data_IF_754071711010
#
_entry.id   IF_754071711010
#
_cell.length_a   1.000
_cell.length_b   1.000
_cell.length_c   1.000
_cell.angle_alpha   90.00
_cell.angle_beta   90.00
_cell.angle_gamma   90.00
#
_symmetry.space_group_name_H-M   'P 1'
#
loop_
_entity.id
_entity.type
_entity.pdbx_description
1 polymer ?
#
# COMPACT_ATOMS: atom_id res chain seq x y z
N UNK A 1 -18.77 -46.76 23.85
CA UNK A 1 -17.90 -45.04 23.10
C UNK A 1 -18.07 -44.86 21.83
N UNK A 2 -18.05 -43.99 21.97
CA UNK A 2 -18.85 -42.81 21.06
C UNK A 2 -17.62 -42.28 20.36
N UNK A 3 -17.10 -42.09 19.29
CA UNK A 3 -16.14 -41.33 18.81
C UNK A 3 -16.35 -40.03 18.36
N UNK A 4 -16.17 -39.24 19.24
CA UNK A 4 -16.19 -38.28 18.73
C UNK A 4 -15.34 -37.52 17.21
N UNK A 5 -16.68 -37.03 16.49
CA UNK A 5 -15.40 -36.71 15.21
C UNK A 5 -15.53 -35.00 15.33
N UNK A 6 -13.70 -34.92 15.64
CA UNK A 6 -13.14 -33.70 15.72
C UNK A 6 -13.54 -33.02 14.38
N UNK A 7 -13.55 -31.54 14.99
CA UNK A 7 -14.09 -30.22 14.03
C UNK A 7 -13.18 -29.87 13.52
N UNK A 8 -12.66 -29.60 11.97
CA UNK A 8 -11.79 -28.96 11.05
C UNK A 8 -11.71 -27.70 12.47
N UNK A 9 -10.12 -27.42 12.58
CA UNK A 9 -10.00 -26.73 12.94
C UNK A 9 -9.32 -25.24 11.81
N UNK A 10 -10.19 -24.73 11.61
CA UNK A 10 -10.45 -23.63 10.70
C UNK A 10 -9.01 -22.70 10.29
N UNK A 11 -8.35 -23.68 9.07
CA UNK A 11 -7.05 -22.91 8.90
C UNK A 11 -7.36 -21.15 8.35
N UNK A 12 -7.85 -20.71 8.98
CA UNK A 12 -8.02 -18.99 8.19
C UNK A 12 -6.74 -18.50 8.75
N UNK A 13 -5.33 -18.13 8.00
CA UNK A 13 -4.51 -17.41 8.05
C UNK A 13 -4.40 -16.76 6.93
N UNK A 14 -5.79 -16.10 6.31
CA UNK A 14 -5.43 -15.76 5.08
C UNK A 14 -4.34 -13.90 5.38
N UNK A 15 -2.84 -14.22 4.64
CA UNK A 15 -2.18 -13.19 4.66
C UNK A 15 -2.70 -11.68 5.22
N UNK A 16 -2.23 -10.50 5.81
CA UNK A 16 -2.37 -9.56 5.50
C UNK A 16 -2.68 -8.63 4.06
N UNK A 17 -1.29 -8.95 3.38
CA UNK A 17 -1.51 -8.43 2.46
C UNK A 17 -2.75 -9.11 1.42
N UNK A 18 -3.08 -10.58 1.67
CA UNK A 18 -4.09 -11.11 0.71
C UNK A 18 -5.31 -10.33 1.20
N UNK A 19 -5.68 -10.09 2.92
CA UNK A 19 -7.27 -9.52 3.11
C UNK A 19 -7.05 -7.90 2.63
N UNK A 20 -5.66 -7.46 2.51
CA UNK A 20 -5.80 -6.03 1.87
C UNK A 20 -6.32 -5.83 0.59
N UNK A 21 -5.47 -6.91 -0.11
CA UNK A 21 -5.83 -7.04 -1.57
C UNK A 21 -7.43 -7.35 -1.78
N UNK A 22 -7.92 -8.39 -1.06
CA UNK A 22 -9.86 -8.74 -1.56
C UNK A 22 -10.24 -7.33 -0.72
N UNK A 23 -9.76 -6.62 0.55
CA UNK A 23 -10.50 -5.25 0.75
C UNK A 23 -10.31 -4.28 -0.17
N UNK A 24 -9.85 -3.80 -0.84
CA UNK A 24 -9.28 -3.13 -1.54
C UNK A 24 -9.22 -3.05 -3.19
N UNK A 25 -9.54 -4.53 -3.60
CA UNK A 25 -9.91 -4.97 -5.12
C UNK A 25 -10.72 -4.11 -5.91
N UNK A 26 -12.19 -3.53 -5.41
CA UNK A 26 -13.40 -3.36 -6.32
C UNK A 26 -12.76 -1.47 -6.35
N UNK A 27 -11.99 -0.93 -5.10
CA UNK A 27 -11.86 0.33 -5.85
C UNK A 27 -10.78 0.41 -5.99
N UNK A 28 -9.62 -0.46 -6.52
CA UNK A 28 -8.55 -0.55 -7.91
C UNK A 28 -9.17 -0.88 -9.59
N UNK A 29 -10.32 -1.06 -8.97
CA UNK A 29 -11.02 -1.42 -10.20
C UNK A 29 -11.95 -0.90 -10.89
N UNK A 30 -12.54 0.52 -9.90
CA UNK A 30 -13.50 1.16 -10.35
C UNK A 30 -13.29 2.43 -10.28
N UNK A 31 -12.27 2.91 -9.60
CA UNK A 31 -11.32 4.53 -10.02
C UNK A 31 -10.07 4.48 -10.34
N UNK A 32 -9.57 3.99 -11.74
CA UNK A 32 -7.84 4.14 -12.27
C UNK A 32 -8.05 5.32 -12.01
N UNK A 33 -7.61 6.40 -11.05
CA UNK A 33 -7.13 7.30 -11.24
C UNK A 33 -5.59 6.96 -11.23
N UNK A 34 -4.91 7.77 -12.41
CA UNK A 34 -3.57 7.83 -12.35
C UNK A 34 -2.54 7.53 -11.62
N UNK A 35 -2.69 7.92 -9.70
CA UNK A 35 -1.95 7.66 -8.77
C UNK A 35 -2.26 6.07 -8.69
N UNK A 36 -3.17 5.36 -8.70
CA UNK A 36 -3.70 4.06 -8.94
C UNK A 36 -2.69 3.60 -9.85
N UNK A 37 -2.57 3.60 -10.65
CA UNK A 37 -1.67 3.34 -12.13
C UNK A 37 -0.32 2.96 -11.35
N UNK A 38 -0.20 3.89 -10.76
CA UNK A 38 1.55 3.75 -10.62
C UNK A 38 2.05 3.14 -9.05
N UNK A 39 0.66 2.97 -8.96
CA UNK A 39 0.83 2.27 -6.98
C UNK A 39 0.60 1.01 -7.98
N UNK A 40 -0.08 0.17 -8.67
CA UNK A 40 -0.67 -1.16 -9.48
C UNK A 40 1.03 -1.43 -10.46
N UNK A 41 1.52 -0.74 -10.84
CA UNK A 41 2.89 -0.86 -11.55
C UNK A 41 4.28 -0.98 -10.68
N UNK A 42 4.19 -0.52 -9.00
CA UNK A 42 5.05 -0.91 -7.88
C UNK A 42 4.30 -2.20 -7.72
N UNK A 43 3.64 -2.54 -7.56
CA UNK A 43 3.33 -3.71 -6.86
C UNK A 43 3.18 -4.77 -8.10
N UNK A 44 3.29 -4.73 -9.32
CA UNK A 44 3.83 -5.67 -10.32
C UNK A 44 5.37 -5.97 -10.20
N UNK A 45 5.78 -4.64 -10.10
CA UNK A 45 7.38 -4.79 -9.39
C UNK A 45 8.18 -5.45 -8.46
N UNK A 46 7.18 -5.40 -6.99
CA UNK A 46 7.09 -5.75 -6.19
C UNK A 46 7.16 -7.03 -6.13
N UNK A 47 6.03 -8.12 -6.71
CA UNK A 47 5.65 -9.60 -7.40
C UNK A 47 6.64 -10.02 -8.23
N UNK A 48 6.92 -8.97 -9.05
CA UNK A 48 8.84 -9.08 -9.91
C UNK A 48 9.56 -9.54 -9.11
N UNK A 49 9.85 -8.10 -7.31
CA UNK A 49 10.64 -8.39 -6.96
C UNK A 49 11.14 -9.59 -5.82
N UNK A 50 10.09 -10.43 -5.31
CA UNK A 50 9.95 -11.46 -4.78
C UNK A 50 9.79 -12.36 -5.64
N UNK A 51 9.59 -12.49 -6.80
CA UNK A 51 9.63 -13.61 -8.06
C UNK A 51 11.16 -13.21 -8.30
N UNK A 52 11.70 -12.70 -8.28
CA UNK A 52 13.08 -12.06 -8.44
C UNK A 52 14.19 -12.64 -7.30
N UNK A 53 13.66 -12.66 -6.28
CA UNK A 53 14.00 -13.25 -5.04
C UNK A 53 14.28 -14.46 -5.13
N UNK A 54 12.99 -14.99 -5.30
CA UNK A 54 12.78 -16.95 -5.42
C UNK A 54 13.00 -17.49 -6.82
N UNK A 55 13.67 -16.36 -7.71
CA UNK A 55 14.43 -16.40 -8.98
C UNK A 55 15.87 -16.15 -8.65
N UNK A 56 16.51 -15.64 -8.10
CA UNK A 56 17.36 -15.10 -8.24
C UNK A 56 18.15 -16.45 -7.02
N UNK A 57 17.67 -16.59 -6.32
CA UNK A 57 17.76 -17.93 -5.27
C UNK A 57 18.18 -19.09 -6.28
N UNK A 58 17.85 -19.21 -7.38
CA UNK A 58 17.54 -20.26 -9.05
C UNK A 58 17.84 -19.92 -9.86
N UNK A 59 18.92 -18.59 -10.49
CA UNK A 59 19.09 -18.08 -12.12
C UNK A 59 20.31 -17.78 -11.76
N UNK A 60 21.17 -17.78 -12.85
CA UNK A 60 22.71 -17.65 -13.31
C UNK A 60 22.47 -15.97 -13.77
N UNK A 61 22.29 -14.97 -13.11
CA UNK A 61 22.38 -13.62 -13.23
C UNK A 61 22.89 -13.19 -12.68
N UNK A 62 24.03 -13.74 -11.30
CA UNK A 62 25.04 -13.67 -11.13
C UNK A 62 26.12 -12.93 -11.87
N UNK A 63 26.37 -13.93 -13.17
CA UNK A 63 27.56 -13.18 -14.13
C UNK A 63 27.71 -11.52 -14.11
N UNK A 64 26.68 -10.87 -14.29
CA UNK A 64 27.06 -9.14 -15.10
C UNK A 64 27.30 -8.12 -13.81
N UNK A 65 27.12 -8.55 -12.50
CA UNK A 65 27.70 -7.50 -11.32
C UNK A 65 29.60 -7.86 -11.59
N UNK A 66 29.63 -9.05 -11.76
CA UNK A 66 30.79 -9.46 -11.63
C UNK A 66 32.17 -8.87 -12.68
N UNK A 67 31.47 -8.45 -13.89
CA UNK A 67 32.54 -8.17 -14.68
C UNK A 67 33.03 -6.49 -13.98
N UNK A 68 32.29 -5.64 -13.48
CA UNK A 68 33.03 -4.32 -12.92
C UNK A 68 33.70 -4.69 -11.52
N UNK A 69 33.91 -5.51 -11.03
CA UNK A 69 34.77 -5.62 -9.59
C UNK A 69 35.96 -6.57 -10.26
N UNK A 70 35.80 -7.38 -11.11
CA UNK A 70 36.64 -8.43 -11.23
C UNK A 70 38.05 -7.53 -11.37
N UNK A 71 38.09 -6.25 -12.55
CA UNK A 71 39.25 -5.73 -13.18
C UNK A 71 39.96 -5.32 -11.88
N UNK A 72 39.64 -5.14 -10.81
CA UNK A 72 39.90 -4.56 -9.64
C UNK A 72 40.42 -5.37 -8.16
N UNK A 73 40.74 -6.44 -8.34
CA UNK A 73 40.99 -7.63 -7.92
C UNK A 73 41.62 -8.61 -7.91
N UNK A 74 42.39 -8.79 -9.23
CA UNK A 74 43.23 -9.11 -9.93
C UNK A 74 44.60 -9.29 -9.61
N UNK A 75 45.16 -8.76 -8.77
CA UNK A 75 46.70 -8.09 -7.93
C UNK A 75 46.25 -8.36 -6.41
N UNK A 76 46.17 -9.61 -6.43
CA UNK A 76 47.15 -10.09 -4.42
C UNK A 76 46.41 -11.25 -4.15
N UNK A 77 47.35 -12.48 -4.86
CA UNK A 77 47.94 -13.90 -4.51
C UNK A 77 47.38 -14.65 -3.68
N UNK A 78 46.80 -15.32 -3.84
CA UNK A 78 47.06 -16.87 -3.43
C UNK A 78 47.62 -17.11 -2.72
N UNK A 79 47.38 -17.50 -1.53
CA UNK A 79 48.53 -17.43 -0.34
C UNK A 79 47.29 -18.07 1.76
N UNK A 80 47.04 -18.74 1.84
CA UNK A 80 46.42 -18.82 3.09
C UNK A 80 44.88 -19.30 2.79
N UNK A 81 45.03 -20.76 2.06
CA UNK A 81 43.23 -21.21 2.17
C UNK A 81 43.48 -22.50 3.32
N UNK A 82 43.10 -21.81 4.53
CA UNK A 82 43.01 -22.87 5.46
C UNK A 82 42.51 -22.47 6.93
N UNK A 83 41.69 -20.82 7.20
CA UNK A 83 41.54 -20.26 8.18
C UNK A 83 40.19 -19.10 8.27
N UNK A 84 38.94 -19.98 7.97
CA UNK A 84 37.87 -18.93 8.23
C UNK A 84 36.68 -20.05 7.90
N UNK A 85 36.52 -21.57 8.18
CA UNK A 85 35.59 -22.20 8.10
C UNK A 85 34.26 -21.61 9.81
N UNK A 86 33.87 -20.73 9.67
CA UNK A 86 32.52 -20.67 10.63
C UNK A 86 32.10 -21.75 10.77
N UNK A 87 32.08 -22.38 12.61
CA UNK A 87 31.28 -23.61 12.88
C UNK A 87 29.56 -23.49 12.38
N UNK A 88 29.23 -24.31 12.46
CA UNK A 88 27.08 -24.24 12.73
C UNK A 88 26.98 -23.43 13.83
N UNK A 89 27.65 -24.00 14.98
CA UNK A 89 27.01 -23.47 16.33
C UNK A 89 27.23 -21.80 16.36
N UNK A 90 28.30 -21.35 15.47
CA UNK A 90 28.81 -19.79 15.34
C UNK A 90 28.01 -19.01 14.60
N UNK A 91 27.55 -20.19 13.29
CA UNK A 91 26.27 -19.75 12.36
C UNK A 91 24.93 -19.00 13.14
N UNK A 92 24.31 -19.97 14.34
CA UNK A 92 23.73 -20.71 14.80
C UNK A 92 23.56 -19.21 15.81
N UNK A 93 24.25 -19.07 16.63
CA UNK A 93 24.40 -18.31 17.28
C UNK A 93 23.77 -16.82 16.86
N UNK A 94 25.21 -15.89 15.93
CA UNK A 94 24.74 -14.98 14.78
C UNK A 94 23.15 -14.80 14.06
N UNK A 95 22.60 -16.02 13.62
CA UNK A 95 21.06 -15.93 13.25
C UNK A 95 20.04 -15.53 14.71
N UNK A 96 20.72 -16.01 15.86
CA UNK A 96 19.98 -15.84 16.90
C UNK A 96 20.24 -14.23 17.47
N UNK A 97 21.23 -13.83 17.78
CA UNK A 97 21.51 -12.80 17.43
C UNK A 97 20.94 -11.70 16.59
N UNK A 98 20.69 -11.97 15.57
CA UNK A 98 20.40 -11.00 14.26
C UNK A 98 18.76 -11.15 14.41
N UNK A 99 17.82 -12.21 15.05
CA UNK A 99 16.42 -12.05 14.99
C UNK A 99 16.27 -11.42 16.44
N UNK A 100 16.98 -11.40 17.60
CA UNK A 100 17.11 -10.29 18.98
C UNK A 100 17.15 -9.17 18.56
N UNK A 101 18.07 -8.67 17.59
CA UNK A 101 17.73 -7.46 17.04
C UNK A 101 17.03 -6.93 15.91
N UNK A 102 16.37 -7.76 15.92
CA UNK A 102 15.42 -7.45 14.83
C UNK A 102 14.04 -6.82 14.98
N UNK A 103 13.81 -7.67 16.74
CA UNK A 103 12.65 -7.38 17.30
C UNK A 103 12.68 -5.73 17.71
N UNK A 104 13.97 -5.73 18.67
CA UNK A 104 14.17 -3.96 18.29
C UNK A 104 14.20 -3.41 17.95
N UNK A 105 14.89 -3.45 16.16
CA UNK A 105 14.94 -2.52 15.20
C UNK A 105 13.17 -2.76 14.74
N UNK A 106 12.45 -3.48 15.04
CA UNK A 106 11.05 -3.81 14.82
C UNK A 106 9.82 -2.25 15.56
N UNK A 107 10.41 -2.81 16.72
CA UNK A 107 9.77 -1.42 17.52
C UNK A 107 10.21 -0.33 16.90
N UNK A 108 11.14 0.14 16.79
CA UNK A 108 11.39 1.20 16.08
C UNK A 108 10.45 2.02 15.15
N UNK A 109 10.74 1.09 13.90
CA UNK A 109 10.55 1.08 12.81
C UNK A 109 8.93 1.08 13.18
N UNK A 110 8.14 0.45 13.59
CA UNK A 110 6.82 0.93 14.87
C UNK A 110 6.44 2.49 14.97
N UNK A 111 6.95 2.49 16.17
CA UNK A 111 7.65 4.01 16.31
C UNK A 111 7.52 5.19 15.02
N UNK A 112 8.08 4.86 13.94
CA UNK A 112 8.32 5.88 13.00
C UNK A 112 7.44 5.67 12.01
N UNK A 113 6.62 4.59 11.77
CA UNK A 113 5.15 4.66 11.29
C UNK A 113 3.99 5.14 12.01
N UNK A 114 4.25 5.34 12.93
CA UNK A 114 2.86 6.32 14.53
C UNK A 114 3.18 7.52 13.99
N UNK A 115 4.77 8.12 14.04
CA UNK A 115 4.83 9.20 13.51
C UNK A 115 4.57 9.73 12.23
N UNK A 116 4.75 9.02 11.02
CA UNK A 116 3.93 9.46 9.63
C UNK A 116 2.54 9.08 9.79
N UNK A 117 1.80 8.60 10.05
CA UNK A 117 0.69 8.84 10.70
C UNK A 117 0.18 9.65 11.01
N UNK A 118 0.88 10.00 12.27
CA UNK A 118 0.25 11.72 13.18
C UNK A 118 0.93 13.00 12.42
N UNK A 119 1.69 12.50 11.53
CA UNK A 119 2.29 13.73 10.30
C UNK A 119 1.26 13.94 9.05
N UNK A 120 0.58 12.93 9.10
CA UNK A 120 -0.68 12.79 7.49
C UNK A 120 -1.79 12.53 8.13
N UNK A 121 -2.07 12.77 9.27
CA UNK A 121 -3.24 13.21 9.94
C UNK A 121 -3.52 14.67 10.15
N UNK A 122 -2.08 15.27 10.86
CA UNK A 122 -2.27 16.91 10.64
C UNK A 122 -2.10 17.17 9.22
N UNK A 123 -1.45 16.99 7.86
CA UNK A 123 -1.68 17.04 7.02
C UNK A 123 -2.67 17.20 6.65
N UNK A 124 -3.70 16.03 6.40
CA UNK A 124 -5.45 16.20 6.43
C UNK A 124 -6.07 17.38 6.98
N UNK A 125 -5.82 17.24 8.39
CA UNK A 125 -6.75 18.50 9.40
C UNK A 125 -6.70 20.15 8.46
N UNK A 126 -4.76 20.10 7.96
CA UNK A 126 -4.53 21.54 7.25
C UNK A 126 -5.74 21.64 5.95
N UNK A 127 -5.77 20.32 4.98
CA UNK A 127 -6.11 20.25 4.05
C UNK A 127 -7.67 20.28 3.91
N UNK A 128 -8.12 19.74 5.20
CA UNK A 128 -9.78 20.09 5.27
C UNK A 128 -10.27 21.45 4.65
N UNK A 129 -9.31 22.61 5.34
CA UNK A 129 -10.14 24.06 4.74
C UNK A 129 -10.51 24.18 3.26
N UNK A 130 -9.07 23.98 2.82
CA UNK A 130 -9.42 23.61 0.84
C UNK A 130 -10.63 22.45 0.44
N UNK A 131 -10.88 21.31 0.92
CA UNK A 131 -11.54 20.65 0.30
C UNK A 131 -12.88 20.74 0.74
N UNK A 132 -13.43 21.96 2.03
CA UNK A 132 -14.61 22.67 2.24
C UNK A 132 -14.59 24.06 0.77
N UNK A 133 -13.85 24.56 1.01
CA UNK A 133 -13.84 25.56 -0.12
C UNK A 133 -14.06 24.79 -1.89
N UNK A 134 -13.56 23.56 -1.90
CA UNK A 134 -13.88 23.07 -2.78
C UNK A 134 -14.97 22.79 -3.40
N UNK A 135 -15.69 22.24 -2.27
CA UNK A 135 -17.39 21.51 -2.16
C UNK A 135 -18.58 22.73 -2.33
N UNK A 136 -18.08 24.17 -1.56
CA UNK A 136 -18.67 24.95 -1.41
C UNK A 136 -18.59 25.87 -2.94
N UNK A 137 -17.62 25.85 -3.52
CA UNK A 137 -17.10 25.91 -5.34
C UNK A 137 -18.00 25.16 -6.06
N UNK A 138 -17.58 24.16 -5.61
CA UNK A 138 -18.88 22.66 -6.35
C UNK A 138 -20.08 23.22 -6.53
N UNK A 139 -20.99 23.51 -5.26
CA UNK A 139 -22.14 23.90 -5.03
C UNK A 139 -22.35 24.70 -5.28
N UNK A 140 -21.85 26.19 -5.79
CA UNK A 140 -22.50 27.27 -5.66
C UNK A 140 -22.29 27.58 -7.14
N UNK A 141 -21.93 26.76 -8.16
CA UNK A 141 -21.79 27.38 -9.42
C UNK A 141 -22.01 26.19 -10.15
N UNK A 142 -23.24 26.34 -11.37
CA UNK A 142 -23.42 25.39 -12.13
C UNK A 142 -21.96 24.54 -12.95
N UNK A 143 -22.11 23.23 -12.84
CA UNK A 143 -20.43 22.88 -13.16
C UNK A 143 -21.05 21.00 -14.39
N UNK A 144 -20.80 21.77 -15.40
CA UNK A 144 -21.36 20.57 -16.88
C UNK A 144 -21.18 19.10 -15.73
N UNK A 145 -20.09 18.59 -15.42
CA UNK A 145 -19.92 17.49 -14.37
C UNK A 145 -20.45 17.16 -13.79
N UNK A 146 -21.21 18.38 -13.05
CA UNK A 146 -22.63 17.87 -12.20
C UNK A 146 -23.37 16.91 -13.29
N UNK A 147 -23.71 17.33 -14.33
CA UNK A 147 -24.38 16.56 -15.14
C UNK A 147 -24.03 15.30 -15.83
N UNK A 148 -22.68 14.96 -15.70
CA UNK A 148 -22.45 13.70 -16.26
C UNK A 148 -22.91 12.20 -16.13
N UNK A 149 -23.00 12.30 -14.63
CA UNK A 149 -23.19 10.59 -13.90
C UNK A 149 -24.56 10.19 -13.48
N UNK A 150 -24.71 11.75 -12.64
CA UNK A 150 -26.12 11.76 -11.69
C UNK A 150 -27.28 12.63 -11.61
N UNK A 151 -26.96 13.57 -12.97
CA UNK A 151 -27.88 15.03 -12.73
C UNK A 151 -28.53 15.38 -14.25
N UNK A 152 -28.19 14.39 -14.95
CA UNK A 152 -28.93 14.86 -16.57
C UNK A 152 -30.23 14.65 -16.75
N UNK A 153 -31.32 14.14 -15.67
CA UNK A 153 -32.85 13.81 -15.33
C UNK A 153 -33.03 15.40 -14.33
N UNK A 154 -32.27 15.52 -13.35
CA UNK A 154 -32.70 16.86 -12.61
C UNK A 154 -32.99 17.59 -13.11
N UNK A 155 -31.38 18.36 -13.96
CA UNK A 155 -31.31 19.66 -13.98
C UNK A 155 -32.40 19.84 -15.53
N UNK A 156 -32.97 18.65 -16.09
CA UNK A 156 -33.66 18.95 -17.71
C UNK A 156 -34.79 19.91 -17.22
N UNK A 157 -35.22 19.47 -16.03
CA UNK A 157 -36.71 20.68 -15.25
C UNK A 157 -36.47 21.65 -14.25
N UNK A 158 -35.45 21.72 -13.74
CA UNK A 158 -35.08 22.83 -12.84
C UNK A 158 -35.57 24.05 -13.31
N UNK A 159 -35.53 24.65 -14.58
CA UNK A 159 -35.78 25.87 -15.66
C UNK A 159 -37.23 26.13 -15.14
N UNK A 160 -37.87 25.07 -14.69
CA UNK A 160 -39.29 25.21 -14.21
C UNK A 160 -39.69 25.05 -12.34
N UNK A 161 -38.82 24.65 -12.19
CA UNK A 161 -38.82 24.73 -10.46
C UNK A 161 -39.14 25.66 -9.50
N UNK A 162 -40.05 25.50 -8.75
CA UNK A 162 -40.44 26.61 -7.61
C UNK A 162 -39.61 26.56 -6.81
N UNK A 163 -39.63 27.90 -5.92
CA UNK A 163 -38.64 28.02 -4.78
C UNK A 163 -38.85 26.33 -3.69
N UNK A 164 -40.27 26.46 -3.72
CA UNK A 164 -40.31 24.78 -2.64
C UNK A 164 -39.56 23.75 -3.10
N UNK A 165 -39.44 23.29 -4.85
CA UNK A 165 -38.70 22.44 -5.14
C UNK A 165 -37.26 22.46 -5.27
N UNK A 166 -36.89 23.58 -4.56
CA UNK A 166 -35.47 23.67 -4.78
C UNK A 166 -35.10 23.23 -3.66
N UNK A 167 -35.72 24.27 -2.75
CA UNK A 167 -35.49 23.59 -1.37
C UNK A 167 -35.83 22.21 -0.42
N UNK A 168 -36.74 21.42 -1.37
CA UNK A 168 -36.52 19.83 -0.98
C UNK A 168 -35.20 19.19 -1.59
N UNK A 169 -35.43 19.93 -2.63
CA UNK A 169 -33.74 19.00 -3.79
C UNK A 169 -32.87 18.78 -2.67
N UNK A 170 -32.42 20.34 -2.22
CA UNK A 170 -31.19 20.43 -1.39
C UNK A 170 -31.21 20.10 -0.31
N UNK A 171 -32.08 19.61 0.68
CA UNK A 171 -32.41 18.79 1.97
C UNK A 171 -32.66 17.47 1.77
N UNK A 172 -32.76 17.03 0.06
CA UNK A 172 -32.76 15.59 0.23
C UNK A 172 -31.63 14.65 -0.21
N UNK A 173 -31.85 15.10 -2.41
CA UNK A 173 -30.86 14.29 -3.17
C UNK A 173 -29.57 14.75 -3.09
N UNK A 174 -29.31 16.48 -3.26
CA UNK A 174 -27.77 16.92 -3.09
C UNK A 174 -27.64 16.61 -1.25
N UNK A 175 -27.83 16.59 -0.40
CA UNK A 175 -28.18 16.10 0.51
C UNK A 175 -26.89 14.76 1.17
N UNK A 176 -27.62 14.09 -0.34
CA UNK A 176 -26.93 12.92 -0.16
C UNK A 176 -25.94 12.66 -1.32
N UNK A 177 -25.28 13.74 -2.57
CA UNK A 177 -24.66 13.64 -3.10
C UNK A 177 -23.41 13.94 -2.16
N UNK A 178 -23.64 15.08 -1.57
CA UNK A 178 -22.64 15.72 -0.80
C UNK A 178 -22.19 14.46 0.47
N UNK A 179 -23.27 13.71 0.94
CA UNK A 179 -22.56 12.50 1.96
C UNK A 179 -22.02 11.30 1.07
N UNK A 180 -21.73 11.02 -0.69
CA UNK A 180 -21.44 10.71 -1.63
C UNK A 180 -19.92 10.82 -1.47
N UNK A 181 -19.80 12.41 -1.59
CA UNK A 181 -18.52 13.23 -1.81
C UNK A 181 -17.66 13.30 0.02
N UNK A 182 -18.25 13.00 0.82
CA UNK A 182 -17.53 13.26 1.73
C UNK A 182 -17.13 11.55 1.83
N UNK A 183 -17.98 10.47 1.59
CA UNK A 183 -17.39 9.13 1.55
C UNK A 183 -15.90 9.12 0.91
N UNK A 184 -16.10 8.99 -0.36
CA UNK A 184 -15.65 9.19 -1.26
C UNK A 184 -13.99 10.15 -0.75
N UNK A 185 -14.05 11.11 -0.44
CA UNK A 185 -12.85 11.70 0.57
C UNK A 185 -11.98 10.65 1.60
N UNK A 186 -13.20 10.30 2.26
CA UNK A 186 -12.92 9.37 3.46
C UNK A 186 -11.86 8.37 3.26
N UNK A 187 -12.80 7.55 1.65
CA UNK A 187 -12.46 6.56 1.46
C UNK A 187 -10.83 6.27 0.63
N UNK A 188 -10.83 7.54 0.34
CA UNK A 188 -9.63 8.07 -0.30
C UNK A 188 -8.59 8.09 0.85
N UNK A 189 -8.52 8.68 1.41
CA UNK A 189 -7.52 8.75 2.71
C UNK A 189 -7.40 7.87 3.53
N UNK A 190 -8.45 6.95 3.95
CA UNK A 190 -8.13 5.65 4.39
C UNK A 190 -7.50 4.72 3.44
N UNK A 191 -7.50 4.81 2.11
CA UNK A 191 -6.66 4.03 1.28
C UNK A 191 -5.17 3.94 0.91
N UNK A 192 -5.03 5.30 1.48
CA UNK A 192 -3.92 5.90 1.36
C UNK A 192 -2.89 5.74 2.14
N UNK A 193 -3.58 5.96 3.24
CA UNK A 193 -2.61 5.31 4.57
C UNK A 193 -1.83 3.84 5.05
N UNK A 194 -3.42 3.45 4.49
CA UNK A 194 -3.30 1.66 4.24
C UNK A 194 -2.12 0.87 3.28
N UNK A 195 -2.10 2.04 2.25
CA UNK A 195 -1.18 1.66 0.91
C UNK A 195 0.52 2.54 1.70
N UNK A 196 0.55 3.20 2.12
CA UNK A 196 1.50 3.85 2.92
C UNK A 196 2.17 3.10 3.84
N UNK A 197 1.57 2.47 4.90
CA UNK A 197 1.70 1.38 5.50
C UNK A 197 2.54 -0.15 5.11
N UNK A 198 1.65 -0.37 4.38
CA UNK A 198 2.10 -2.03 3.86
C UNK A 198 3.47 -1.53 2.44
N UNK A 199 3.47 -0.26 2.16
CA UNK A 199 4.73 -0.08 1.07
C UNK A 199 5.79 0.31 2.13
N UNK A 200 6.01 0.81 3.60
CA UNK A 200 6.92 1.20 4.12
C UNK A 200 7.32 -0.47 4.82
N UNK A 201 6.59 -1.31 5.50
CA UNK A 201 6.37 -2.17 5.81
C UNK A 201 7.44 -3.36 4.57
N UNK A 202 6.71 -3.46 3.63
CA UNK A 202 7.66 -4.26 2.81
C UNK A 202 9.10 -3.71 2.51
N UNK A 203 9.18 -2.81 2.46
CA UNK A 203 10.46 -1.85 2.12
C UNK A 203 11.40 -2.28 3.34
N UNK A 204 11.20 -2.20 4.43
CA UNK A 204 11.61 -2.38 5.83
C UNK A 204 11.95 -3.97 5.64
N UNK A 205 10.40 -5.01 5.60
CA UNK A 205 11.39 -5.90 6.03
C UNK A 205 12.64 -6.70 4.69
N UNK A 206 12.36 -6.40 3.47
CA UNK A 206 12.92 -6.27 2.74
C UNK A 206 14.29 -6.21 2.43
N UNK A 207 14.55 -4.81 3.11
CA UNK A 207 16.00 -4.29 3.53
C UNK A 207 16.68 -4.99 4.60
N UNK A 208 15.93 -5.96 5.60
CA UNK A 208 16.46 -6.69 6.58
C UNK A 208 16.57 -7.65 6.65
N UNK A 209 16.36 -8.47 6.13
CA UNK A 209 16.60 -9.72 5.21
C UNK A 209 18.02 -9.53 3.75
N UNK A 210 17.93 -8.80 3.51
CA UNK A 210 18.80 -8.21 2.49
C UNK A 210 20.10 -8.41 2.97
N UNK A 211 19.96 -7.53 4.35
CA UNK A 211 21.80 -7.12 5.54
C UNK A 211 21.38 -8.58 5.71
N UNK A 212 20.65 -9.66 5.96
CA UNK A 212 20.94 -10.76 6.54
C UNK A 212 21.77 -11.60 5.55
N UNK A 213 21.26 -11.91 4.49
CA UNK A 213 21.40 -12.63 3.25
C UNK A 213 23.08 -12.24 2.73
N UNK A 214 23.33 -10.52 2.36
CA UNK A 214 24.16 -10.49 2.05
C UNK A 214 25.19 -10.26 2.64
N UNK A 215 25.42 -10.91 4.31
CA UNK A 215 26.64 -11.15 4.89
C UNK A 215 27.98 -11.70 4.13
N UNK A 216 28.63 -11.20 4.51
CA UNK A 216 29.94 -11.71 3.66
C UNK A 216 29.99 -13.55 3.47
N UNK A 217 30.24 -13.99 4.90
CA UNK A 217 30.54 -15.61 5.03
C UNK A 217 28.87 -16.17 4.71
N UNK A 218 28.00 -15.94 4.52
CA UNK A 218 26.61 -16.37 3.55
C UNK A 218 26.90 -16.49 2.29
N UNK A 219 27.63 -15.14 1.61
CA UNK A 219 28.41 -15.36 0.11
C UNK A 219 29.08 -15.84 -0.13
N UNK A 220 30.03 -16.63 0.29
CA UNK A 220 30.86 -16.83 0.40
C UNK A 220 30.77 -18.59 0.23
N UNK A 221 29.70 -18.90 1.43
CA UNK A 221 29.33 -20.20 1.72
C UNK A 221 28.41 -20.47 0.35
N UNK A 222 27.71 -19.71 0.27
CA UNK A 222 26.54 -19.56 -0.85
C UNK A 222 27.65 -19.58 -2.11
N UNK A 223 28.28 -19.20 -2.65
CA UNK A 223 29.40 -19.63 -3.74
C UNK A 223 29.95 -21.11 -4.08
N UNK A 224 30.42 -20.97 -2.56
CA UNK A 224 31.17 -22.51 -2.45
C UNK A 224 30.21 -23.57 -2.90
N UNK A 225 28.84 -23.57 -2.46
CA UNK A 225 27.89 -24.86 -2.55
C UNK A 225 27.42 -24.59 -3.99
N UNK A 226 27.30 -23.67 -4.79
CA UNK A 226 26.96 -23.25 -5.88
C UNK A 226 27.74 -23.73 -6.89
N UNK A 227 29.45 -23.64 -6.70
CA UNK A 227 29.92 -24.12 -7.45
C UNK A 227 30.01 -25.96 -7.01
N UNK A 228 30.16 -26.17 -6.03
CA UNK A 228 29.94 -27.77 -5.53
C UNK A 228 28.52 -28.35 -6.38
N UNK A 229 27.88 -27.72 -6.60
CA UNK A 229 26.35 -28.28 -6.75
C UNK A 229 26.33 -28.18 -8.69
N UNK A 230 27.17 -27.61 -8.95
CA UNK A 230 26.91 -26.97 -11.07
C UNK A 230 28.41 -28.41 -11.41
N UNK A 231 29.21 -29.15 -10.39
CA UNK A 231 30.21 -29.82 -10.79
C UNK A 231 29.62 -31.37 -10.79
N UNK A 232 29.52 -31.89 -11.98
CA UNK A 232 28.92 -32.66 -13.09
C UNK A 232 29.96 -34.43 -12.23
N UNK A 233 30.76 -34.15 -11.57
CA UNK A 233 31.69 -35.18 -11.17
C UNK A 233 30.67 -35.54 -9.99
N UNK A 234 31.14 -37.18 -10.06
CA UNK A 234 29.98 -37.81 -9.43
C UNK A 234 29.84 -37.62 -7.89
N UNK A 235 29.23 -36.63 -7.46
CA UNK A 235 28.75 -36.77 -6.14
C UNK A 235 28.86 -37.77 -5.48
N UNK A 236 28.82 -39.03 -5.92
CA UNK A 236 28.84 -39.96 -4.30
C UNK A 236 29.88 -40.39 -4.14
N UNK A 237 30.99 -39.84 -4.53
CA UNK A 237 32.13 -39.92 -3.93
C UNK A 237 32.32 -39.64 -2.82
N UNK A 238 31.80 -37.95 -2.25
CA UNK A 238 32.30 -37.21 -1.39
C UNK A 238 31.17 -37.33 -0.49
N UNK A 239 31.14 -38.34 0.65
CA UNK A 239 29.95 -38.45 1.49
C UNK A 239 30.06 -37.70 2.57
N UNK A 240 31.32 -36.80 3.01
CA UNK A 240 31.55 -35.64 3.76
C UNK A 240 31.06 -34.64 3.73
N UNK A 241 31.03 -34.18 1.98
CA UNK A 241 30.65 -33.17 1.37
C UNK A 241 29.36 -33.00 1.41
N UNK A 242 28.62 -34.16 1.23
CA UNK A 242 27.37 -34.19 1.05
C UNK A 242 26.52 -33.84 2.80
N UNK A 243 27.12 -34.54 3.57
CA UNK A 243 26.86 -33.76 5.20
C UNK A 243 26.49 -32.65 5.36
N UNK A 244 27.87 -32.29 4.54
CA UNK A 244 27.79 -30.57 4.67
C UNK A 244 27.25 -29.94 4.10
N UNK A 245 26.75 -30.22 3.23
CA UNK A 245 26.05 -29.32 2.08
C UNK A 245 24.06 -29.59 2.78
N UNK A 246 23.53 -31.22 3.45
CA UNK A 246 22.43 -31.27 3.92
C UNK A 246 22.35 -30.14 4.91
N UNK A 247 23.84 -29.85 5.90
CA UNK A 247 23.34 -29.26 6.97
C UNK A 247 23.31 -27.66 6.81
N UNK A 248 24.11 -27.68 5.49
CA UNK A 248 23.71 -25.99 4.95
C UNK A 248 22.14 -25.95 4.27
N UNK A 249 21.83 -26.67 3.63
CA UNK A 249 20.25 -26.61 3.01
C UNK A 249 19.26 -26.67 4.34
N UNK A 250 19.37 -27.54 5.34
CA UNK A 250 18.81 -27.73 6.61
C UNK A 250 18.71 -26.29 7.12
N UNK A 251 19.62 -25.51 7.71
CA UNK A 251 20.33 -24.09 8.36
C UNK A 251 19.14 -23.25 7.43
N UNK A 252 19.34 -22.97 5.92
CA UNK A 252 18.51 -22.38 5.40
C UNK A 252 17.46 -22.80 5.30
N UNK A 253 16.69 -23.61 4.91
CA UNK A 253 15.28 -23.59 4.88
C UNK A 253 14.73 -23.29 6.95
N UNK A 254 15.31 -23.87 7.90
CA UNK A 254 15.14 -23.50 8.96
C UNK A 254 15.29 -21.95 9.37
N UNK A 255 16.04 -21.23 8.67
CA UNK A 255 16.11 -19.73 8.70
C UNK A 255 15.40 -18.98 8.64
N UNK A 256 14.75 -19.71 7.14
CA UNK A 256 13.66 -19.15 6.11
C UNK A 256 11.76 -19.40 6.97
N UNK A 257 12.03 -20.68 7.64
CA UNK A 257 10.57 -20.65 8.71
C UNK A 257 10.58 -19.71 9.71
N UNK A 258 11.84 -19.39 10.52
CA UNK A 258 11.64 -18.66 11.62
C UNK A 258 11.53 -17.20 11.01
N UNK A 259 11.69 -16.74 9.99
CA UNK A 259 11.88 -15.53 9.00
C UNK A 259 10.13 -15.38 8.63
N UNK A 260 9.66 -16.35 7.98
CA UNK A 260 8.29 -15.97 7.60
C UNK A 260 7.51 -16.21 8.46
N UNK A 261 7.48 -16.76 9.80
CA UNK A 261 6.85 -17.24 11.00
C UNK A 261 6.94 -15.64 11.72
N UNK A 262 8.18 -15.02 12.24
CA UNK A 262 8.22 -13.72 12.46
C UNK A 262 7.76 -12.44 11.52
N UNK A 263 8.37 -12.70 10.64
CA UNK A 263 7.16 -11.54 9.95
C UNK A 263 5.66 -11.53 10.00
N UNK A 264 5.07 -13.06 9.72
CA UNK A 264 3.51 -13.20 9.96
C UNK A 264 3.36 -12.61 11.43
N UNK A 265 3.63 -13.18 12.34
CA UNK A 265 3.35 -13.05 13.40
C UNK A 265 3.39 -10.99 13.93
N UNK A 266 4.54 -10.24 13.62
CA UNK A 266 4.46 -8.93 13.10
C UNK A 266 3.41 -8.13 12.84
N UNK A 267 3.31 -8.54 11.13
CA UNK A 267 2.25 -8.35 10.13
C UNK A 267 0.95 -8.15 11.26
N UNK A 268 0.29 -8.85 11.64
CA UNK A 268 -0.82 -9.45 12.68
C UNK A 268 -1.13 -8.48 13.66
N UNK A 269 0.09 -7.75 14.26
CA UNK A 269 0.49 -7.41 15.76
C UNK A 269 -0.08 -5.79 14.73
N UNK A 270 0.55 -5.67 13.59
CA UNK A 270 0.63 -4.16 13.77
C UNK A 270 -0.09 -3.72 12.69
N UNK A 271 -0.65 -4.60 12.00
CA UNK A 271 -2.03 -4.15 10.36
C UNK A 271 -3.24 -4.99 10.74
N UNK A 272 -3.67 -5.33 11.54
CA UNK A 272 -4.89 -5.97 11.98
C UNK A 272 -5.25 -5.51 13.43
N UNK A 273 -4.11 -4.50 13.76
CA UNK A 273 -4.80 -3.89 14.89
C UNK A 273 -5.45 -2.24 14.44
N UNK A 274 -6.91 -2.42 14.87
CA UNK A 274 -7.15 -1.09 14.46
C UNK A 274 -6.92 -0.07 14.96
N UNK A 275 -6.55 1.22 14.21
CA UNK A 275 -5.89 2.45 14.77
C UNK A 275 -7.00 3.25 15.54
N UNK A 276 -7.26 3.54 16.73
CA UNK A 276 -8.11 4.38 17.20
C UNK A 276 -7.65 5.93 16.74
N UNK A 277 -6.85 6.43 16.88
CA UNK A 277 -6.79 7.84 16.34
C UNK A 277 -7.13 7.82 15.07
N UNK A 278 -6.70 7.03 13.95
CA UNK A 278 -7.53 7.26 12.88
C UNK A 278 -9.04 7.08 12.76
N UNK A 279 -9.32 6.06 13.95
CA UNK A 279 -10.92 6.26 14.12
C UNK A 279 -11.63 7.49 14.64
N UNK A 280 -10.89 7.99 15.79
CA UNK A 280 -11.44 9.33 16.26
C UNK A 280 -11.38 10.40 15.19
N UNK A 281 -10.55 10.30 14.45
CA UNK A 281 -10.11 11.21 13.03
C UNK A 281 -11.38 11.55 12.45
N UNK A 282 -11.60 10.16 12.47
CA UNK A 282 -12.99 9.98 10.66
C UNK A 282 -13.90 10.72 11.79
N UNK A 283 -14.25 10.54 12.85
CA UNK A 283 -15.13 10.60 13.82
C UNK A 283 -15.68 12.14 13.85
N UNK A 284 -14.77 12.61 14.39
CA UNK A 284 -14.41 14.39 14.66
C UNK A 284 -14.62 15.00 13.48
N UNK A 285 -13.97 14.44 11.69
CA UNK A 285 -14.18 15.34 10.79
C UNK A 285 -15.60 15.15 10.26
N UNK A 286 -16.19 14.04 10.60
CA UNK A 286 -17.33 13.77 9.74
C UNK A 286 -18.47 14.79 10.82
N UNK A 287 -18.04 14.99 12.21
CA UNK A 287 -18.86 16.13 13.13
C UNK A 287 -18.73 17.71 12.00
N UNK A 288 -17.56 17.53 11.76
CA UNK A 288 -17.36 19.09 11.07
C UNK A 288 -17.83 19.65 9.76
N UNK A 289 -18.06 17.95 9.17
CA UNK A 289 -18.67 17.88 8.06
C UNK A 289 -20.03 17.65 7.81
N UNK A 290 -20.62 17.50 8.88
CA UNK A 290 -22.28 17.65 9.32
C UNK A 290 -22.58 18.95 10.08
N UNK A 291 -21.95 20.25 10.39
CA UNK A 291 -22.12 20.93 10.77
C UNK A 291 -21.72 21.97 9.77
N UNK A 292 -20.91 21.65 8.68
CA UNK A 292 -20.84 22.90 7.29
C UNK A 292 -21.91 22.26 6.23
N UNK A 293 -22.16 20.89 6.35
CA UNK A 293 -23.20 20.71 5.09
C UNK A 293 -24.99 21.49 5.97
N UNK A 294 -25.00 21.15 7.02
CA UNK A 294 -26.09 21.74 7.64
C UNK A 294 -26.07 23.25 7.71
N UNK A 295 -25.47 23.75 7.79
CA UNK A 295 -24.81 25.41 7.36
C UNK A 295 -25.33 25.58 6.17
N UNK A 296 -24.08 25.39 4.76
CA UNK A 296 -24.63 25.38 3.83
C UNK A 296 -25.56 25.51 3.08
N UNK A 297 -26.63 24.15 3.51
CA UNK A 297 -27.98 24.09 2.83
C UNK A 297 -29.01 25.07 3.54
N UNK A 298 -28.75 25.80 4.91
CA UNK A 298 -29.50 27.06 5.42
C UNK A 298 -29.28 28.09 4.78
N UNK A 299 -27.39 28.37 3.99
CA UNK A 299 -27.19 29.14 3.56
C UNK A 299 -28.43 29.28 2.05
N UNK A 300 -27.81 28.46 1.64
CA UNK A 300 -28.07 28.05 -0.16
C UNK A 300 -29.45 28.21 0.26
N UNK A 301 -30.65 27.82 0.78
CA UNK A 301 -32.16 28.54 1.22
C UNK A 301 -32.26 30.05 1.08
N UNK A 302 -32.12 30.83 2.46
CA UNK A 302 -31.94 31.76 2.52
C UNK A 302 -31.51 32.58 1.68
N UNK A 303 -30.60 32.52 0.94
CA UNK A 303 -29.95 33.23 0.04
C UNK A 303 -30.47 32.92 -1.62
N UNK A 304 -31.47 31.90 -1.63
CA UNK A 304 -32.35 31.53 -2.51
C UNK A 304 -30.95 31.47 -3.84
N UNK A 305 -29.99 30.56 -3.76
CA UNK A 305 -28.64 30.70 -3.92
C UNK A 305 -28.81 29.42 -5.65
N UNK A 306 -30.03 29.34 -5.70
CA UNK A 306 -30.48 28.47 -7.10
C UNK A 306 -30.27 29.27 -8.43
N UNK A 307 -30.86 31.00 -8.02
CA UNK A 307 -30.71 31.97 -8.99
C UNK A 307 -29.51 32.04 -9.61
N UNK A 308 -28.48 31.76 -8.56
CA UNK A 308 -27.11 32.25 -10.01
C UNK A 308 -27.12 31.28 -10.63
N UNK A 309 -27.95 29.86 -10.83
CA UNK A 309 -27.24 28.95 -11.96
C UNK A 309 -28.38 29.40 -13.46
N UNK A 310 -29.28 29.81 -12.90
CA UNK A 310 -29.91 30.46 -14.56
C UNK A 310 -28.79 31.87 -14.82
N UNK A 311 -28.16 32.82 -14.41
CA UNK A 311 -28.18 33.79 -14.50
C UNK A 311 -26.53 33.51 -15.65
N UNK A 312 -26.21 32.32 -15.15
CA UNK A 312 -24.88 31.96 -16.19
C UNK A 312 -25.08 31.52 -17.24
N UNK A 313 -26.07 30.37 -17.43
CA UNK A 313 -26.37 29.61 -18.60
C UNK A 313 -27.30 30.62 -20.09
N UNK A 314 -28.17 31.84 -19.10
CA UNK A 314 -28.14 32.65 -20.09
C UNK A 314 -26.78 33.83 -20.74
N UNK A 315 -25.64 34.27 -20.35
CA UNK A 315 -24.81 34.48 -20.14
C UNK A 315 -23.75 34.03 -21.40
N UNK A 316 -23.69 32.30 -21.32
CA UNK A 316 -23.51 31.33 -22.45
C UNK A 316 -24.07 31.53 -23.61
N UNK A 317 -25.69 31.32 -23.71
CA UNK A 317 -25.97 31.81 -24.94
C UNK A 317 -26.15 33.46 -25.73
N UNK A 318 -25.46 33.60 -26.15
CA UNK A 318 -25.24 34.60 -27.36
C UNK A 318 -24.20 34.59 -28.16
N UNK A 319 -23.55 34.55 -29.21
CA UNK A 319 -23.75 35.62 -30.43
C UNK A 319 -24.98 35.35 -31.42
N UNK A 320 -26.17 36.04 -31.28
CA UNK A 320 -26.84 36.29 -32.27
C UNK A 320 -26.84 38.19 -32.19
N UNK A 321 -26.04 38.19 -33.29
CA UNK A 321 -25.90 39.47 -33.99
C UNK A 321 -24.94 39.04 -35.06
N UNK A 322 -25.40 38.81 -36.79
CA UNK A 322 -25.02 38.52 -37.30
C UNK A 322 -26.70 38.66 -38.75
N UNK A 323 -27.21 39.46 -38.55
CA UNK A 323 -27.55 39.88 -39.21
C UNK A 323 -27.02 41.53 -39.47
N UNK A 324 -26.72 41.80 -41.03
CA UNK A 324 -27.36 42.37 -42.33
C UNK A 324 -26.32 42.26 -43.23
N UNK A 325 -26.80 41.79 -44.84
CA UNK A 325 -25.89 42.49 -46.00
C UNK A 325 -25.13 42.60 -46.16
N UNK A 326 -24.00 41.68 -47.10
CA UNK A 326 -24.50 42.30 -48.95
C UNK A 326 -24.99 40.99 -49.87
#
# INVERSE_FOLDING_TARGET
MEVVPEAPVPNNSKSFVNAFFEKYKDSFLANVKREFLIIGTSFIALFLASYIFLTYINSPAKKKLKEVDKTSKEVISKEKEDENIKTDEWKAKEWKKWMTQLDSDAEIFTTSLNHKKDQWIAQRELEWGNWIKSMEEKWNYYNERMGSEYYSFVFKNTPAWTDEEWENWIKTEAKELMEIDWSNWISESESYVDVMLVKEWIQWKNNKIMEWITKDWKCKEEEQWDEWEKNKWPKWLSINERKKWTKWKDRLSKETEEWIAWVENKEKQYLDNEDQKLSEWKKNTYTLFNKWRDSYINKFIKEKQWKNYFRKASSIETPASMFISN
#
